data_IF_687433171160
#
_entry.id   IF_687433171160
#
_cell.length_a   1.000
_cell.length_b   1.000
_cell.length_c   1.000
_cell.angle_alpha   90.00
_cell.angle_beta   90.00
_cell.angle_gamma   90.00
#
_symmetry.space_group_name_H-M   'P 1'
#
loop_
_entity.id
_entity.type
_entity.pdbx_description
1 polymer ?
#
# COMPACT_ATOMS: atom_id res chain seq x y z
N UNK A 1 -9.65 -14.29 27.36
CA UNK A 1 -8.40 -14.50 26.53
C UNK A 1 -8.23 -13.08 27.13
N UNK A 2 -6.54 -12.64 27.20
CA UNK A 2 -6.20 -11.59 27.74
C UNK A 2 -5.52 -11.01 26.34
N UNK A 3 -5.49 -9.28 26.63
CA UNK A 3 -4.97 -8.97 25.75
C UNK A 3 -3.57 -8.45 25.80
N UNK A 4 -2.27 -8.22 24.50
CA UNK A 4 -1.66 -7.93 25.16
C UNK A 4 -1.66 -6.75 26.00
N UNK A 5 -0.24 -6.73 26.78
CA UNK A 5 -0.24 -5.08 27.69
C UNK A 5 -0.07 -4.04 26.90
N UNK A 6 0.51 -3.82 26.25
CA UNK A 6 0.09 -2.97 25.01
C UNK A 6 -1.05 -2.13 24.86
N UNK A 7 -1.64 -3.29 24.39
CA UNK A 7 -3.27 -2.97 23.44
C UNK A 7 -3.84 -2.65 24.42
N UNK A 8 -3.86 -3.59 25.83
CA UNK A 8 -4.74 -3.49 26.68
C UNK A 8 -4.41 -2.26 27.38
N UNK A 9 -3.60 -1.50 27.39
CA UNK A 9 -3.65 0.24 28.09
C UNK A 9 -4.20 1.16 26.99
N UNK A 10 -4.03 1.04 25.58
CA UNK A 10 -4.59 1.31 24.52
C UNK A 10 -6.29 1.12 24.72
N UNK A 11 -6.50 0.13 25.09
CA UNK A 11 -8.25 -0.40 24.95
C UNK A 11 -8.75 0.14 26.10
N UNK A 12 -8.21 0.40 27.36
CA UNK A 12 -8.53 0.87 28.39
C UNK A 12 -8.88 2.86 28.24
N UNK A 13 -7.71 3.16 27.90
CA UNK A 13 -8.01 4.79 27.68
C UNK A 13 -9.16 4.47 26.85
N UNK A 14 -9.11 4.39 25.29
CA UNK A 14 -10.60 4.60 24.56
C UNK A 14 -11.92 4.29 24.87
N UNK A 15 -11.49 3.04 25.37
CA UNK A 15 -13.31 2.64 26.40
C UNK A 15 -13.40 3.10 27.65
N UNK A 16 -13.11 3.95 27.95
CA UNK A 16 -13.25 4.55 29.64
C UNK A 16 -14.72 4.98 29.05
N UNK A 17 -15.90 4.33 30.21
CA UNK A 17 -17.42 4.59 30.33
C UNK A 17 -17.75 6.21 29.96
N UNK A 18 -17.28 7.26 30.19
CA UNK A 18 -17.48 8.70 30.23
C UNK A 18 -17.29 8.65 29.01
N UNK A 19 -16.38 8.53 28.08
CA UNK A 19 -15.78 9.22 26.69
C UNK A 19 -16.66 8.30 25.62
N UNK A 20 -16.41 7.06 26.36
CA UNK A 20 -17.56 6.00 25.33
C UNK A 20 -19.36 6.65 25.15
N UNK A 21 -19.77 7.45 26.33
CA UNK A 21 -21.14 8.04 26.37
C UNK A 21 -20.80 9.29 25.72
N UNK A 22 -20.09 10.17 25.62
CA UNK A 22 -20.18 11.47 25.44
C UNK A 22 -20.07 11.09 23.56
N UNK A 23 -18.81 9.76 23.25
CA UNK A 23 -19.08 9.91 21.52
C UNK A 23 -20.10 9.53 20.98
N UNK A 24 -20.44 8.65 21.90
CA UNK A 24 -22.36 8.20 21.80
C UNK A 24 -22.92 9.34 21.21
N UNK A 25 -23.38 9.80 22.23
CA UNK A 25 -24.09 11.41 21.97
C UNK A 25 -23.81 12.07 20.89
N UNK A 26 -22.65 12.09 20.72
CA UNK A 26 -22.05 12.89 19.50
C UNK A 26 -22.33 12.29 17.98
N UNK A 27 -22.79 10.77 17.86
CA UNK A 27 -23.26 10.41 17.05
C UNK A 27 -22.09 9.05 16.13
N UNK A 28 -20.86 8.60 17.53
CA UNK A 28 -20.27 7.57 17.34
C UNK A 28 -20.88 6.32 17.93
N UNK A 29 -21.38 5.58 16.51
CA UNK A 29 -21.79 4.47 17.06
C UNK A 29 -21.60 3.36 17.35
N UNK A 30 -19.86 3.20 16.71
CA UNK A 30 -19.18 2.24 16.03
C UNK A 30 -17.76 2.44 16.24
N UNK A 31 -16.91 1.35 16.80
CA UNK A 31 -15.38 1.01 16.92
C UNK A 31 -15.09 -0.10 16.52
N UNK A 32 -14.01 0.03 15.60
CA UNK A 32 -13.16 -1.39 15.09
C UNK A 32 -11.87 -0.95 15.56
N UNK A 33 -11.31 -2.64 16.04
CA UNK A 33 -9.79 -2.74 16.73
C UNK A 33 -9.36 -3.95 16.08
N UNK A 34 -8.68 -3.94 15.68
CA UNK A 34 -7.55 -5.26 15.24
C UNK A 34 -6.57 -5.00 16.60
N UNK A 35 -6.22 -5.93 17.39
CA UNK A 35 -5.66 -6.59 18.63
C UNK A 35 -5.06 -7.62 18.35
N UNK A 36 -3.58 -7.85 19.34
CA UNK A 36 -2.89 -9.09 19.56
C UNK A 36 -3.12 -9.70 20.53
N UNK A 37 -3.72 -11.12 20.35
CA UNK A 37 -4.58 -11.36 22.05
C UNK A 37 -3.47 -12.64 22.07
N UNK A 38 -3.56 -13.24 23.45
CA UNK A 38 -3.14 -14.12 24.26
C UNK A 38 -4.10 -15.06 24.67
N UNK A 39 -4.34 -16.31 24.10
CA UNK A 39 -4.94 -17.38 24.97
C UNK A 39 -4.61 -17.85 26.32
N UNK A 40 -5.46 -18.39 26.92
CA UNK A 40 -4.67 -18.89 28.38
C UNK A 40 -3.27 -19.65 28.69
N UNK A 41 -3.59 -20.84 27.58
CA UNK A 41 -2.37 -21.48 27.23
C UNK A 41 -1.44 -21.03 26.42
N UNK A 42 -1.18 -19.88 26.16
CA UNK A 42 -0.12 -19.13 25.67
C UNK A 42 0.12 -18.61 24.18
N UNK A 43 -1.18 -19.65 23.39
CA UNK A 43 -1.27 -19.40 22.11
C UNK A 43 -1.66 -17.75 21.48
N UNK A 44 -0.83 -16.99 20.94
CA UNK A 44 -1.17 -15.91 20.64
C UNK A 44 -1.92 -16.12 18.80
N UNK A 45 -2.90 -14.95 18.96
CA UNK A 45 -3.88 -14.80 17.53
C UNK A 45 -4.13 -13.05 17.42
N UNK A 46 -4.37 -12.80 16.35
CA UNK A 46 -4.94 -11.84 15.95
C UNK A 46 -6.46 -11.32 16.05
N UNK A 47 -6.89 -10.83 16.62
CA UNK A 47 -8.59 -10.44 16.99
C UNK A 47 -8.70 -9.18 16.62
N UNK A 48 -10.18 -9.09 15.12
CA UNK A 48 -10.89 -8.08 15.41
C UNK A 48 -11.89 -7.91 15.68
N UNK A 49 -11.94 -7.06 16.41
CA UNK A 49 -13.13 -6.65 17.29
C UNK A 49 -14.12 -5.65 16.99
N UNK A 50 -15.49 -5.90 17.13
CA UNK A 50 -15.97 -4.44 17.08
C UNK A 50 -16.98 -4.25 17.99
N UNK A 51 -17.05 -3.34 18.23
CA UNK A 51 -17.96 -2.59 19.17
C UNK A 51 -18.94 -1.90 18.80
N UNK A 52 -20.30 -2.31 19.35
CA UNK A 52 -21.54 -1.15 18.78
C UNK A 52 -22.01 -0.78 19.53
N UNK A 53 -23.00 0.51 19.74
CA UNK A 53 -23.63 1.01 20.90
C UNK A 53 -24.99 1.28 20.35
N UNK A 54 -25.78 1.03 20.97
CA UNK A 54 -27.35 1.49 21.13
C UNK A 54 -28.07 1.64 22.37
N UNK A 55 -29.24 1.83 22.00
CA UNK A 55 -29.95 2.51 23.47
C UNK A 55 -30.97 1.30 23.60
N UNK A 56 -31.04 1.05 24.61
CA UNK A 56 -31.72 -0.32 24.89
C UNK A 56 -33.46 0.61 25.12
N UNK A 57 -34.37 0.60 24.02
CA UNK A 57 -35.56 0.83 24.52
C UNK A 57 -35.89 1.02 25.25
N UNK A 58 -36.19 0.06 26.21
CA UNK A 58 -36.97 -0.21 27.40
C UNK A 58 -36.46 0.66 28.75
N UNK A 59 -35.12 1.01 28.61
CA UNK A 59 -34.88 1.49 29.65
C UNK A 59 -33.99 2.94 29.83
N UNK A 60 -33.83 3.32 28.22
CA UNK A 60 -32.76 4.20 27.93
C UNK A 60 -31.29 4.14 28.11
N UNK A 61 -30.99 2.84 28.49
CA UNK A 61 -29.10 3.02 28.60
C UNK A 61 -29.19 2.57 27.44
N UNK A 62 -27.73 3.03 27.26
CA UNK A 62 -26.88 2.74 26.57
C UNK A 62 -26.12 1.41 26.55
N UNK A 63 -26.34 0.39 25.57
CA UNK A 63 -25.70 -0.96 25.77
C UNK A 63 -24.74 -1.00 24.79
N UNK A 64 -23.55 -2.07 24.66
CA UNK A 64 -22.56 -2.46 24.17
C UNK A 64 -22.59 -3.36 23.75
N UNK A 65 -22.85 -3.98 22.90
CA UNK A 65 -22.62 -5.25 21.67
C UNK A 65 -20.97 -5.70 21.08
N UNK A 66 -20.32 -6.29 21.49
CA UNK A 66 -19.08 -6.46 20.91
C UNK A 66 -18.49 -8.08 20.27
N UNK A 67 -18.21 -8.38 19.59
CA UNK A 67 -17.95 -9.41 18.85
C UNK A 67 -16.24 -9.63 18.63
N UNK A 68 -15.81 -10.98 18.72
CA UNK A 68 -13.99 -11.01 17.91
C UNK A 68 -13.74 -11.67 17.28
N UNK A 69 -13.46 -11.66 15.89
CA UNK A 69 -13.45 -12.60 15.02
C UNK A 69 -11.97 -12.78 15.10
N UNK A 70 -11.21 -14.23 15.06
CA UNK A 70 -10.24 -14.28 14.77
C UNK A 70 -9.33 -14.47 13.60
N UNK A 71 -8.65 -13.14 13.02
CA UNK A 71 -8.22 -12.63 11.88
C UNK A 71 -6.66 -13.29 11.62
N UNK A 72 -5.97 -14.33 12.17
CA UNK A 72 -4.68 -14.26 12.17
C UNK A 72 -4.37 -15.04 11.25
N UNK A 73 -5.30 -16.25 10.34
CA UNK A 73 -4.30 -16.39 8.93
C UNK A 73 -4.79 -15.42 8.03
N UNK A 74 -5.93 -14.57 7.72
CA UNK A 74 -6.20 -13.48 6.31
C UNK A 74 -4.45 -12.49 7.20
N UNK A 75 -4.26 -11.59 8.43
CA UNK A 75 -3.19 -11.41 8.67
C UNK A 75 -1.80 -11.91 8.29
N UNK A 76 -1.84 -13.10 8.44
CA UNK A 76 -0.28 -13.94 8.25
C UNK A 76 -0.09 -13.55 6.67
N UNK A 77 -1.39 -13.97 5.89
CA UNK A 77 -1.31 -14.20 4.31
C UNK A 77 -0.57 -12.65 4.23
N UNK A 78 -1.49 -11.70 4.57
CA UNK A 78 -0.93 -10.07 4.24
C UNK A 78 -0.11 -9.54 4.69
N UNK A 79 0.60 -10.20 5.43
CA UNK A 79 2.52 -9.60 5.57
C UNK A 79 3.25 -10.78 5.11
N UNK A 80 2.53 -12.09 4.38
CA UNK A 80 3.33 -12.66 3.59
C UNK A 80 3.65 -12.07 2.73
N UNK A 81 2.40 -11.71 1.82
CA UNK A 81 2.35 -10.92 0.79
C UNK A 81 3.11 -9.96 0.80
N UNK A 82 3.03 -9.02 1.57
CA UNK A 82 3.53 -7.63 1.69
C UNK A 82 5.17 -7.83 2.05
N UNK A 83 5.69 -9.39 2.75
CA UNK A 83 7.21 -8.99 2.80
C UNK A 83 7.85 -10.15 1.19
N UNK A 84 7.03 -10.53 0.64
CA UNK A 84 7.74 -11.01 -0.67
C UNK A 84 7.69 -9.85 -1.86
N UNK A 85 6.75 -9.31 -1.78
CA UNK A 85 6.51 -7.67 -2.71
C UNK A 85 7.64 -6.99 -2.18
N UNK A 86 7.85 -6.67 -0.62
CA UNK A 86 9.32 -6.08 -0.33
C UNK A 86 10.29 -6.73 -0.73
N UNK A 87 10.17 -7.47 -0.92
CA UNK A 87 12.03 -8.45 -2.01
C UNK A 87 12.10 -8.04 -2.77
N UNK A 88 11.12 -7.92 -3.66
CA UNK A 88 11.08 -7.90 -5.41
C UNK A 88 11.15 -6.80 -5.57
N UNK A 89 9.92 -5.67 -5.11
CA UNK A 89 9.67 -4.34 -5.75
C UNK A 89 10.25 -3.32 -4.85
N UNK A 90 10.78 -2.36 -5.35
CA UNK A 90 11.16 -1.17 -4.61
C UNK A 90 9.72 -0.40 -4.39
N UNK A 91 9.13 -0.63 -5.27
CA UNK A 91 7.66 0.39 -4.77
C UNK A 91 6.29 -0.08 -5.34
N UNK A 92 5.07 -0.28 -4.73
CA UNK A 92 3.62 -0.75 -5.43
C UNK A 92 3.05 -0.08 -4.79
N UNK A 93 2.39 0.88 -5.51
CA UNK A 93 0.88 1.86 -5.48
C UNK A 93 -0.12 1.38 -6.24
N UNK A 94 -1.04 1.95 -5.47
CA UNK A 94 -2.53 1.64 -6.04
C UNK A 94 -3.08 3.05 -6.56
N UNK A 95 -3.68 3.20 -7.83
CA UNK A 95 -4.08 3.94 -7.97
C UNK A 95 -5.76 4.20 -8.70
N UNK A 96 -6.34 5.48 -8.43
CA UNK A 96 -7.49 5.27 -8.39
C UNK A 96 -7.84 6.01 -9.91
N UNK A 97 -7.98 5.60 -10.85
CA UNK A 97 -8.47 6.59 -11.70
C UNK A 97 -9.36 7.31 -12.01
N UNK A 98 -10.19 7.20 -11.22
CA UNK A 98 -12.00 8.13 -11.34
C UNK A 98 -11.36 9.14 -10.15
N UNK A 99 -10.66 8.94 -9.42
CA UNK A 99 -10.31 10.19 -8.84
C UNK A 99 -8.73 10.86 -9.00
N UNK A 100 -8.46 10.47 -9.46
CA UNK A 100 -6.98 10.59 -9.70
C UNK A 100 -5.53 10.44 -8.74
N UNK A 101 -6.71 9.64 -7.42
CA UNK A 101 -5.45 9.16 -6.19
C UNK A 101 -4.73 8.43 -6.19
N UNK A 102 -3.60 8.55 -5.65
CA UNK A 102 -2.53 7.27 -5.70
C UNK A 102 -2.63 7.21 -3.74
N UNK A 103 -2.34 5.86 -3.72
CA UNK A 103 -1.71 5.41 -2.04
C UNK A 103 -0.94 4.25 -2.62
N UNK A 104 -0.07 4.16 -1.51
CA UNK A 104 1.33 3.63 -1.19
C UNK A 104 1.11 2.27 -0.79
N UNK A 105 0.97 1.07 -1.44
CA UNK A 105 0.58 -0.24 -0.65
C UNK A 105 2.29 -0.56 0.14
N UNK A 106 3.33 -0.32 -0.47
CA UNK A 106 4.49 -0.73 -0.03
C UNK A 106 6.23 0.25 -0.68
N UNK A 107 6.63 0.66 -0.07
CA UNK A 107 8.11 0.96 -0.39
C UNK A 107 8.72 0.59 0.30
N UNK A 108 10.68 0.24 -0.44
CA UNK A 108 11.54 0.15 0.34
C UNK A 108 11.76 1.47 0.82
N UNK A 109 12.39 1.35 2.37
CA UNK A 109 12.67 2.30 3.31
C UNK A 109 14.08 3.70 2.48
N UNK A 110 14.86 3.18 1.41
CA UNK A 110 15.82 3.83 0.53
C UNK A 110 15.10 4.34 -0.34
N UNK A 111 14.01 4.13 -0.71
CA UNK A 111 12.69 4.82 -1.25
C UNK A 111 11.72 6.05 -0.65
N UNK A 112 11.42 6.09 0.49
CA UNK A 112 10.70 6.33 1.48
C UNK A 112 9.96 8.14 1.40
N UNK A 113 11.42 8.11 1.40
CA UNK A 113 11.48 9.82 1.89
C UNK A 113 11.26 10.61 0.35
N UNK A 114 10.70 9.99 -0.68
CA UNK A 114 10.78 10.91 -1.70
C UNK A 114 9.08 10.52 -2.57
N UNK A 115 8.64 9.53 -1.33
CA UNK A 115 7.65 9.56 -2.34
C UNK A 115 6.06 9.67 -1.39
N UNK A 116 5.07 10.49 -1.17
CA UNK A 116 3.84 10.68 -0.09
C UNK A 116 2.83 9.26 -0.39
N UNK A 117 2.50 9.12 1.16
CA UNK A 117 1.86 7.50 1.08
C UNK A 117 0.59 7.90 0.93
N UNK A 118 0.11 9.08 0.05
CA UNK A 118 -1.05 9.47 -0.78
C UNK A 118 -1.02 10.74 -1.01
N UNK A 119 -1.87 10.96 -2.19
CA UNK A 119 -1.61 11.83 -3.11
C UNK A 119 -2.47 12.31 -4.23
N UNK A 120 -2.53 13.43 -4.86
CA UNK A 120 -2.93 13.32 -6.25
C UNK A 120 -1.69 12.74 -7.29
N UNK A 121 -1.90 11.93 -7.71
CA UNK A 121 -0.92 11.15 -8.42
C UNK A 121 -0.26 11.65 -9.52
N UNK A 122 -0.94 12.65 -10.29
CA UNK A 122 -0.21 13.62 -11.32
C UNK A 122 0.49 14.67 -10.87
N UNK A 123 0.50 14.81 -9.79
CA UNK A 123 1.05 16.03 -8.87
C UNK A 123 2.41 15.36 -8.29
N UNK A 124 2.34 13.47 -8.24
CA UNK A 124 3.12 13.09 -7.12
C UNK A 124 4.16 12.61 -8.22
N UNK A 125 3.58 12.08 -9.68
CA UNK A 125 4.74 11.92 -10.86
C UNK A 125 5.58 12.90 -11.47
N UNK A 126 4.67 14.05 -11.71
CA UNK A 126 5.48 15.54 -12.09
C UNK A 126 6.88 15.64 -10.96
N UNK A 127 6.51 15.98 -9.79
CA UNK A 127 7.18 15.84 -8.85
C UNK A 127 8.94 14.80 -9.03
N UNK A 128 8.44 13.76 -8.96
CA UNK A 128 9.75 12.87 -9.02
C UNK A 128 10.29 13.13 -10.50
N UNK A 129 9.43 13.29 -11.49
CA UNK A 129 10.09 13.53 -13.13
C UNK A 129 10.98 14.43 -12.58
N UNK A 130 10.63 15.64 -11.88
CA UNK A 130 11.57 17.46 -12.33
C UNK A 130 12.63 17.06 -11.46
N UNK A 131 12.55 15.77 -10.37
CA UNK A 131 14.01 15.56 -9.53
C UNK A 131 14.89 14.77 -9.87
N UNK A 132 14.57 13.55 -10.63
CA UNK A 132 15.23 11.73 -10.51
C UNK A 132 15.76 12.35 -12.31
N UNK A 133 14.85 12.71 -13.26
CA UNK A 133 15.26 12.81 -14.58
C UNK A 133 15.48 13.86 -15.69
N UNK A 134 16.60 13.47 -16.23
CA UNK A 134 16.75 14.38 -17.28
C UNK A 134 15.22 14.65 -18.30
N UNK A 135 15.87 15.67 -19.49
CA UNK A 135 14.19 15.66 -19.89
C UNK A 135 13.62 14.73 -21.28
N UNK A 136 14.57 14.14 -21.67
CA UNK A 136 13.73 13.06 -22.42
C UNK A 136 13.31 11.78 -21.54
N UNK A 137 14.05 11.50 -20.59
CA UNK A 137 13.23 10.50 -19.91
C UNK A 137 11.92 10.93 -18.55
N UNK A 138 12.02 12.07 -18.29
CA UNK A 138 11.07 12.76 -17.85
C UNK A 138 9.57 12.63 -19.11
N UNK A 139 9.93 13.50 -19.98
CA UNK A 139 8.48 13.20 -21.29
C UNK A 139 8.26 11.76 -21.26
N UNK A 140 9.37 10.53 -21.67
CA UNK A 140 8.91 9.26 -21.47
C UNK A 140 7.91 8.53 -20.30
N UNK A 141 9.05 9.36 -18.97
CA UNK A 141 7.83 9.02 -17.81
C UNK A 141 6.53 9.57 -17.39
N UNK A 142 6.33 11.08 -17.67
CA UNK A 142 5.01 11.15 -17.75
C UNK A 142 4.00 10.71 -18.33
N UNK A 143 4.61 10.86 -19.86
CA UNK A 143 3.40 10.19 -21.13
C UNK A 143 3.23 8.91 -20.93
N UNK A 144 3.83 7.71 -20.18
CA UNK A 144 3.47 6.45 -20.14
C UNK A 144 2.45 6.42 -18.72
N UNK A 145 2.73 7.34 -17.67
CA UNK A 145 2.12 7.41 -16.56
C UNK A 145 0.40 8.72 -16.37
N UNK A 146 0.39 9.13 -17.69
CA UNK A 146 -0.82 9.45 -17.86
C UNK A 146 -1.62 8.87 -17.29
N UNK A 147 -3.06 9.03 -17.13
CA UNK A 147 -4.37 8.43 -16.70
C UNK A 147 -5.02 7.08 -18.21
N UNK A 148 -5.18 8.31 -18.64
CA UNK A 148 -5.94 8.24 -20.58
C UNK A 148 -4.60 7.21 -21.23
N UNK A 149 -3.16 7.44 -21.17
CA UNK A 149 -2.70 6.35 -21.38
C UNK A 149 -2.53 4.96 -21.24
N UNK A 150 -2.65 5.24 -19.55
CA UNK A 150 -2.78 3.97 -18.59
C UNK A 150 -3.61 3.30 -19.09
N UNK A 151 -5.05 3.72 -19.38
CA UNK A 151 -6.36 3.04 -19.51
C UNK A 151 -6.47 2.46 -20.64
N UNK A 152 -5.49 3.09 -22.19
CA UNK A 152 -5.59 2.70 -23.35
C UNK A 152 -4.95 1.48 -23.28
N UNK A 153 -3.47 1.28 -22.74
CA UNK A 153 -2.74 0.57 -22.56
C UNK A 153 -3.19 -0.90 -21.74
N UNK A 154 -4.09 -0.88 -20.99
CA UNK A 154 -4.49 -1.78 -20.29
C UNK A 154 -6.11 -2.23 -20.70
N UNK A 155 -7.00 -1.63 -21.66
CA UNK A 155 -7.59 -1.99 -22.50
C UNK A 155 -7.02 -2.82 -23.40
N UNK A 156 -6.18 -3.12 -23.87
CA UNK A 156 -5.33 -3.64 -24.85
C UNK A 156 -5.13 -4.61 -24.41
N UNK A 157 -4.45 -4.76 -23.02
CA UNK A 157 -3.69 -6.19 -22.90
C UNK A 157 -4.18 -5.76 -21.10
N UNK A 158 -3.51 -7.52 -20.25
CA UNK A 158 -3.86 -7.72 -18.95
C UNK A 158 -2.93 -6.74 -18.47
N UNK A 159 -1.47 -6.51 -18.80
CA UNK A 159 -0.86 -5.45 -17.46
C UNK A 159 0.67 -4.73 -19.36
N UNK A 160 0.73 -3.51 -18.50
CA UNK A 160 1.84 -3.29 -19.57
C UNK A 160 3.04 -3.07 -18.64
N UNK A 161 4.52 -2.72 -19.45
CA UNK A 161 5.38 -2.45 -18.92
C UNK A 161 6.68 -1.44 -19.48
N UNK A 162 6.88 -0.20 -18.87
CA UNK A 162 8.39 0.59 -19.13
C UNK A 162 9.34 0.48 -18.56
N UNK A 163 10.80 0.48 -19.11
CA UNK A 163 12.15 0.72 -18.55
C UNK A 163 12.42 2.41 -18.84
N UNK A 164 12.79 2.77 -17.37
CA UNK A 164 13.34 4.02 -17.23
C UNK A 164 14.53 4.03 -16.45
N UNK A 165 15.36 5.02 -17.12
CA UNK A 165 16.90 5.53 -16.81
C UNK A 165 16.46 6.72 -15.76
N UNK A 166 16.71 6.40 -14.04
CA UNK A 166 17.32 7.78 -13.15
C UNK A 166 18.13 7.66 -13.10
N UNK A 167 18.28 9.29 -12.26
CA UNK A 167 19.48 8.95 -11.11
C UNK A 167 19.11 9.34 -9.91
N UNK A 168 19.56 8.69 -9.32
CA UNK A 168 19.07 8.42 -7.48
C UNK A 168 19.94 9.51 -7.32
N UNK A 169 19.32 9.58 -5.65
CA UNK A 169 19.96 11.20 -4.61
C UNK A 169 21.77 10.69 -5.01
N UNK A 170 22.25 10.05 -4.80
CA UNK A 170 23.87 9.81 -4.67
C UNK A 170 24.56 10.35 -6.29
N UNK A 171 23.67 10.47 -7.03
CA UNK A 171 24.21 10.75 -8.34
C UNK A 171 24.42 9.04 -9.43
N UNK A 172 23.83 8.33 -8.85
CA UNK A 172 23.66 6.55 -9.58
C UNK A 172 22.74 6.57 -10.49
N UNK A 173 23.11 6.26 -11.68
CA UNK A 173 22.06 5.59 -12.89
C UNK A 173 21.57 4.83 -12.86
N UNK A 174 20.18 4.14 -12.67
CA UNK A 174 19.67 3.19 -12.56
C UNK A 174 18.39 2.87 -13.48
N UNK A 175 18.61 1.91 -13.38
CA UNK A 175 16.90 1.57 -14.48
C UNK A 175 16.04 0.68 -13.78
N UNK A 176 15.15 0.92 -13.98
CA UNK A 176 13.61 0.72 -13.12
C UNK A 176 12.64 0.33 -14.33
N UNK A 177 11.87 -0.96 -13.98
CA UNK A 177 10.98 -1.51 -14.68
C UNK A 177 9.49 -0.70 -13.71
N UNK A 178 8.62 -0.29 -14.65
CA UNK A 178 7.83 0.11 -14.10
C UNK A 178 6.47 -1.17 -14.92
N UNK A 179 5.88 -1.66 -14.12
CA UNK A 179 4.45 -2.56 -14.53
C UNK A 179 3.69 -2.21 -13.96
N UNK A 180 2.32 -1.95 -15.16
CA UNK A 180 0.97 -1.57 -14.24
C UNK A 180 0.23 -2.48 -14.71
N UNK A 181 -1.35 -2.87 -14.10
CA UNK A 181 -2.20 -4.12 -14.31
C UNK A 181 -3.51 -3.43 -13.18
N UNK A 182 -4.83 -3.89 -14.11
CA UNK A 182 -5.78 -3.56 -13.07
C UNK A 182 -5.43 -4.29 -12.18
N UNK A 183 -5.89 -3.99 -11.12
CA UNK A 183 -6.26 -4.30 -9.54
C UNK A 183 -8.30 -4.56 -9.63
N UNK A 184 -9.02 -3.95 -10.12
CA UNK A 184 -10.16 -4.14 -10.24
C UNK A 184 -10.60 -3.09 -11.92
N UNK A 185 -11.17 -3.67 -12.99
CA UNK A 185 -11.56 -2.99 -13.90
C UNK A 185 -12.88 -2.31 -13.61
N UNK A 186 -13.59 -2.60 -12.89
CA UNK A 186 -14.89 -1.86 -12.35
C UNK A 186 -14.90 -0.81 -11.33
N UNK A 187 -14.12 -0.74 -10.70
CA UNK A 187 -13.79 0.11 -9.70
C UNK A 187 -12.61 1.10 -10.25
N UNK A 188 -11.70 0.94 -11.31
CA UNK A 188 -10.73 1.54 -12.37
C UNK A 188 -9.39 1.81 -11.07
N UNK A 189 -9.16 0.45 -10.20
CA UNK A 189 -8.14 0.75 -9.54
C UNK A 189 -7.18 0.27 -10.47
N UNK A 190 -5.67 0.99 -10.59
CA UNK A 190 -4.63 0.11 -11.23
C UNK A 190 -3.56 0.27 -10.10
N UNK A 191 -3.00 -1.25 -10.27
CA UNK A 191 -1.85 -1.37 -9.59
C UNK A 191 -0.30 -1.01 -10.39
N UNK A 192 0.19 -0.23 -9.94
CA UNK A 192 1.16 -0.03 -10.47
C UNK A 192 2.64 -0.49 -9.29
N UNK A 193 3.86 -1.21 -10.40
CA UNK A 193 4.96 -1.59 -9.62
C UNK A 193 6.56 -1.45 -9.82
N UNK A 194 6.89 -1.42 -8.84
CA UNK A 194 8.41 -0.72 -9.88
C UNK A 194 9.88 -1.51 -9.07
N UNK A 195 10.35 -2.42 -10.28
CA UNK A 195 11.40 -2.89 -9.49
C UNK A 195 12.80 -2.13 -10.27
N UNK A 196 14.36 -2.50 -9.56
CA UNK A 196 15.10 -2.14 -9.94
C UNK A 196 15.82 -3.28 -10.86
N UNK A 197 16.32 -3.12 -11.94
CA UNK A 197 16.67 -3.73 -12.74
C UNK A 197 18.00 -3.44 -13.15
N UNK A 198 18.84 -2.44 -12.65
CA UNK A 198 20.25 -2.20 -13.16
C UNK A 198 21.27 -3.44 -13.34
N UNK A 199 21.50 -3.98 -12.25
CA UNK A 199 22.57 -5.20 -12.58
C UNK A 199 21.72 -6.22 -13.95
N UNK A 200 20.74 -6.77 -13.84
CA UNK A 200 20.37 -7.45 -14.72
C UNK A 200 20.52 -6.59 -16.31
N UNK A 201 19.89 -5.80 -16.41
CA UNK A 201 20.28 -5.28 -17.68
C UNK A 201 21.78 -5.11 -17.64
N UNK A 202 22.76 -5.01 -17.09
CA UNK A 202 24.12 -4.67 -17.34
C UNK A 202 24.63 -5.83 -17.81
N UNK A 203 24.19 -6.97 -17.11
CA UNK A 203 24.68 -8.02 -17.02
C UNK A 203 24.23 -8.62 -18.26
N UNK A 204 23.46 -8.22 -19.17
CA UNK A 204 22.49 -8.75 -20.24
C UNK A 204 22.85 -8.02 -21.39
N UNK A 205 23.22 -6.41 -21.38
CA UNK A 205 24.12 -5.76 -22.01
C UNK A 205 25.96 -6.24 -22.38
N UNK A 206 26.42 -6.92 -21.39
CA UNK A 206 27.80 -7.31 -21.35
C UNK A 206 27.79 -8.83 -22.07
N UNK A 207 26.82 -9.32 -22.10
CA UNK A 207 26.47 -10.89 -22.70
C UNK A 207 25.94 -10.25 -24.06
N UNK A 208 25.50 -9.48 -24.29
CA UNK A 208 25.25 -9.49 -25.79
C UNK A 208 26.46 -8.79 -27.09
N UNK A 209 27.57 -8.44 -25.90
CA UNK A 209 28.53 -7.28 -26.47
C UNK A 209 29.78 -8.46 -26.96
N UNK A 210 29.90 -9.64 -25.86
CA UNK A 210 31.03 -10.47 -25.77
C UNK A 210 29.76 -11.60 -27.03
N UNK A 211 28.91 -11.53 -27.17
CA UNK A 211 28.14 -12.47 -28.85
C UNK A 211 28.47 -11.86 -30.16
N UNK A 212 28.87 -10.54 -29.95
CA UNK A 212 29.08 -9.79 -30.91
C UNK A 212 30.06 -9.67 -31.33
N UNK A 213 31.37 -9.93 -30.44
CA UNK A 213 33.23 -9.89 -30.74
C UNK A 213 33.23 -11.16 -30.83
N UNK A 214 32.56 -12.49 -30.41
CA UNK A 214 32.92 -13.75 -31.20
C UNK A 214 32.42 -14.14 -32.68
N UNK A 215 31.55 -13.11 -33.17
CA UNK A 215 30.96 -13.26 -34.69
C UNK A 215 31.21 -12.02 -35.91
#
# INVERSE_FOLDING_TARGET
SAVDPADGVFMREIMQRDQVLQDFYNGKEEYHFELQRRRENGTVFYGSTDFRLCLNPESGDVICFFYTLNVTEQKMEDLLLRKVTAMEYDLICDIDLKTGRHHLVEVKEKCRENVLNEGVFADEIGKIAERFMDEENREWYLKNLQEDHIRRELEKQDSYSFLLELIDEKGIHRIKKYQLFYISKELERVGMARVDVTDVAIQENSRRQEFRLLH
#
